data_IF_679935765052
#
_entry.id   IF_679935765052
#
_cell.length_a   1.000
_cell.length_b   1.000
_cell.length_c   1.000
_cell.angle_alpha   90.00
_cell.angle_beta   90.00
_cell.angle_gamma   90.00
#
_symmetry.space_group_name_H-M   'P 1'
#
loop_
_entity.id
_entity.type
_entity.pdbx_description
1 polymer ?
#
# COMPACT_ATOMS: atom_id res chain seq x y z
N UNK A 1 -3.89 28.23 18.51
CA UNK A 1 -2.70 27.56 19.35
C UNK A 1 -1.69 27.70 18.07
N UNK A 2 -0.21 28.38 18.25
CA UNK A 2 1.28 28.52 17.65
C UNK A 2 0.99 26.69 16.86
N UNK A 3 1.69 26.77 15.71
CA UNK A 3 1.85 25.00 15.22
C UNK A 3 3.19 24.83 16.15
N UNK A 4 3.19 23.25 16.61
CA UNK A 4 3.98 22.66 17.04
C UNK A 4 5.60 22.68 16.02
N UNK A 5 6.40 22.60 16.17
CA UNK A 5 7.77 22.33 15.85
C UNK A 5 8.69 21.57 15.99
N UNK A 6 9.35 20.60 15.83
CA UNK A 6 10.56 19.63 16.24
C UNK A 6 11.93 21.11 16.73
N UNK A 7 11.91 21.51 15.98
CA UNK A 7 13.23 23.00 16.35
C UNK A 7 12.54 24.63 17.29
N UNK A 8 11.24 23.87 17.67
CA UNK A 8 10.73 24.42 19.03
C UNK A 8 10.41 23.88 20.83
N UNK A 9 11.41 23.03 20.76
CA UNK A 9 11.96 22.09 21.67
C UNK A 9 13.25 21.33 21.43
N UNK A 10 13.65 21.42 23.19
CA UNK A 10 15.22 20.65 23.48
C UNK A 10 14.90 19.47 23.26
N UNK A 11 16.03 18.80 23.01
CA UNK A 11 16.29 17.50 22.63
C UNK A 11 17.07 17.00 23.96
N UNK A 12 16.97 15.89 24.21
CA UNK A 12 17.78 14.74 25.34
C UNK A 12 17.88 13.61 24.23
N UNK A 13 19.07 12.96 25.03
CA UNK A 13 19.92 11.53 24.37
C UNK A 13 19.09 10.36 25.40
N UNK A 14 18.64 9.49 24.89
CA UNK A 14 18.25 8.09 26.40
C UNK A 14 18.47 7.13 25.70
N UNK A 15 18.70 6.30 26.50
CA UNK A 15 19.07 4.92 26.37
C UNK A 15 17.85 4.14 26.16
N UNK A 16 17.41 3.30 25.77
CA UNK A 16 16.01 2.57 25.76
C UNK A 16 15.79 2.02 26.78
N UNK A 17 17.06 1.20 27.35
CA UNK A 17 17.04 0.35 28.49
C UNK A 17 16.53 1.37 29.74
N UNK A 18 16.56 2.42 29.96
CA UNK A 18 16.54 3.73 30.54
C UNK A 18 15.01 4.67 30.78
N UNK A 19 14.42 4.09 29.75
CA UNK A 19 12.58 4.06 29.19
C UNK A 19 12.03 3.36 29.28
N UNK A 20 12.18 2.06 28.58
CA UNK A 20 11.56 0.98 28.30
C UNK A 20 11.88 -0.20 28.87
N UNK A 21 11.00 -1.03 29.86
CA UNK A 21 10.71 -2.47 30.04
C UNK A 21 10.65 -3.15 28.35
N UNK A 22 11.51 -4.51 28.46
CA UNK A 22 11.84 -4.86 27.29
C UNK A 22 11.45 -6.70 26.93
N UNK A 23 10.70 -6.73 26.77
CA UNK A 23 9.66 -8.51 26.73
C UNK A 23 10.41 -9.10 25.98
N UNK A 24 10.04 -10.71 26.10
CA UNK A 24 10.78 -11.63 24.89
C UNK A 24 9.26 -11.94 24.68
N UNK A 25 8.88 -12.57 23.39
CA UNK A 25 7.74 -12.66 22.74
C UNK A 25 7.78 -14.35 22.87
N UNK A 26 6.93 -15.12 22.46
CA UNK A 26 6.86 -16.24 23.15
C UNK A 26 6.27 -17.46 21.90
N UNK A 27 5.78 -16.60 20.56
CA UNK A 27 5.33 -17.12 19.03
C UNK A 27 5.93 -18.00 19.09
N UNK A 28 5.72 -19.05 18.52
CA UNK A 28 5.86 -20.39 17.30
C UNK A 28 6.04 -19.69 15.87
N UNK A 29 6.23 -20.63 14.87
CA UNK A 29 6.05 -20.39 13.76
C UNK A 29 4.58 -20.56 13.24
N UNK A 30 4.32 -19.89 12.52
CA UNK A 30 2.62 -19.89 12.24
C UNK A 30 2.19 -21.00 11.91
N UNK A 31 2.65 -21.81 11.24
CA UNK A 31 2.42 -23.23 10.87
C UNK A 31 1.47 -23.70 11.80
N UNK A 32 2.17 -23.17 13.02
CA UNK A 32 1.59 -23.97 14.30
C UNK A 32 0.60 -23.63 14.79
N UNK A 33 -0.05 -22.75 14.11
CA UNK A 33 -1.34 -22.09 14.21
C UNK A 33 -2.23 -22.27 13.49
N UNK A 34 -3.43 -22.61 14.09
CA UNK A 34 -4.99 -22.10 13.51
C UNK A 34 -5.43 -20.55 12.91
N UNK A 35 -6.27 -20.66 11.98
CA UNK A 35 -6.68 -19.50 11.85
C UNK A 35 -7.07 -18.74 12.41
N UNK A 36 -7.53 -17.26 12.93
CA UNK A 36 -8.02 -16.68 13.96
C UNK A 36 -8.51 -15.67 13.63
N UNK A 37 -8.28 -14.70 14.65
CA UNK A 37 -8.53 -13.27 15.14
C UNK A 37 -7.18 -12.30 15.94
N UNK A 38 -6.44 -13.08 17.00
CA UNK A 38 -5.66 -12.63 16.99
C UNK A 38 -4.43 -12.47 16.29
N UNK A 39 -3.84 -10.99 15.87
CA UNK A 39 -2.78 -10.40 15.05
C UNK A 39 -1.24 -11.26 15.31
N UNK A 40 -0.67 -11.47 14.03
CA UNK A 40 0.80 -12.64 14.31
C UNK A 40 1.51 -11.43 13.88
N UNK A 41 2.26 -10.91 14.64
CA UNK A 41 3.46 -9.33 14.72
C UNK A 41 4.88 -10.25 14.38
N UNK A 42 5.48 -10.03 12.87
CA UNK A 42 6.99 -10.98 12.71
C UNK A 42 7.56 -9.92 12.24
N UNK A 43 8.92 -10.20 11.57
CA UNK A 43 10.01 -9.07 11.20
C UNK A 43 9.58 -8.56 9.74
N UNK A 44 8.31 -7.74 9.69
CA UNK A 44 7.92 -7.26 8.06
C UNK A 44 7.56 -6.05 8.40
N UNK A 45 8.48 -5.29 7.38
CA UNK A 45 8.57 -3.88 6.86
C UNK A 45 7.27 -3.21 6.80
N UNK A 46 5.73 -3.92 6.33
CA UNK A 46 4.66 -3.40 6.01
C UNK A 46 3.55 -3.67 7.23
N UNK A 47 2.19 -2.88 6.88
CA UNK A 47 1.08 -3.47 8.01
C UNK A 47 1.23 -3.48 9.04
N UNK A 48 1.97 -2.74 9.52
CA UNK A 48 2.41 -3.07 11.04
C UNK A 48 2.81 -4.15 11.83
N UNK A 49 3.96 -4.68 10.99
CA UNK A 49 4.79 -5.79 11.10
C UNK A 49 3.38 -7.43 10.82
N UNK A 50 2.12 -6.74 11.29
CA UNK A 50 1.30 -8.07 10.85
C UNK A 50 1.16 -9.21 9.59
N UNK A 51 1.28 -10.29 9.77
CA UNK A 51 1.04 -11.08 8.59
C UNK A 51 0.37 -12.09 8.28
N UNK A 52 -0.14 -12.63 9.31
CA UNK A 52 -1.66 -13.34 9.59
C UNK A 52 -2.34 -12.51 11.12
N UNK A 53 -3.34 -13.99 11.21
CA UNK A 53 -4.18 -13.64 12.45
C UNK A 53 -4.60 -15.33 12.48
N UNK A 54 -4.01 -15.46 13.85
CA UNK A 54 -4.37 -17.11 14.20
C UNK A 54 -5.43 -16.79 15.98
N UNK A 55 -5.27 -18.38 15.99
CA UNK A 55 -6.65 -18.61 17.22
C UNK A 55 -5.46 -17.75 18.48
N UNK A 56 -6.71 -17.83 19.68
CA UNK A 56 -6.44 -16.75 20.92
C UNK A 56 -5.66 -17.69 21.49
N UNK A 57 -4.59 -17.62 21.91
CA UNK A 57 -4.01 -17.90 23.21
C UNK A 57 -3.01 -17.19 24.56
N UNK A 58 -3.73 -17.35 25.23
CA UNK A 58 -3.71 -16.72 26.26
C UNK A 58 -2.01 -16.55 26.70
N UNK A 59 -1.48 -18.12 26.59
CA UNK A 59 0.07 -18.24 27.64
C UNK A 59 0.87 -17.10 26.56
N UNK A 60 0.93 -17.02 25.28
CA UNK A 60 1.48 -16.16 24.27
C UNK A 60 1.35 -14.98 23.75
N UNK A 61 0.03 -14.70 24.50
CA UNK A 61 -0.36 -12.94 23.98
C UNK A 61 0.33 -11.96 24.81
N UNK A 62 0.90 -11.34 24.11
CA UNK A 62 1.06 -10.02 24.23
C UNK A 62 -0.15 -9.17 24.47
N UNK A 63 -0.08 -8.36 25.63
CA UNK A 63 -1.18 -7.16 25.57
C UNK A 63 -0.32 -5.66 24.73
N UNK A 64 -1.72 -5.29 24.37
CA UNK A 64 -1.73 -4.08 23.88
C UNK A 64 -0.89 -3.04 24.47
N UNK A 65 -0.89 -1.79 24.01
CA UNK A 65 0.07 -0.38 23.94
C UNK A 65 1.74 -0.77 24.44
N UNK A 66 1.81 -1.40 23.66
CA UNK A 66 3.47 -2.11 23.04
C UNK A 66 4.11 -1.11 22.02
N UNK A 67 5.48 -1.33 21.84
CA UNK A 67 5.80 -1.11 20.90
C UNK A 67 7.38 -2.05 20.54
N UNK A 68 6.51 -2.92 18.75
CA UNK A 68 7.65 -4.04 18.33
C UNK A 68 9.01 -3.55 17.92
N UNK A 69 9.95 -3.50 17.92
CA UNK A 69 11.33 -3.60 16.87
C UNK A 69 11.70 -4.99 16.18
N UNK A 70 12.04 -4.79 15.15
CA UNK A 70 12.33 -5.63 14.18
C UNK A 70 13.86 -6.02 14.37
N UNK A 71 14.80 -7.26 14.46
CA UNK A 71 15.86 -6.88 15.33
C UNK A 71 16.65 -7.16 13.72
N UNK A 72 16.42 -7.50 12.31
CA UNK A 72 16.67 -7.36 11.26
C UNK A 72 16.89 -6.31 10.51
N UNK A 73 15.69 -5.62 10.62
CA UNK A 73 15.64 -4.47 9.79
C UNK A 73 15.68 -2.90 10.29
N UNK A 74 15.80 -3.06 11.69
CA UNK A 74 15.07 -2.21 12.79
C UNK A 74 14.16 -1.32 12.32
N UNK A 75 12.78 -1.80 11.52
CA UNK A 75 11.43 -1.35 11.32
C UNK A 75 10.81 -1.24 13.09
N UNK A 76 10.17 -0.65 12.80
CA UNK A 76 9.17 -0.32 14.59
C UNK A 76 7.98 -0.12 14.38
N UNK A 77 6.68 -0.36 15.38
CA UNK A 77 5.82 -0.17 15.30
C UNK A 77 4.46 -0.03 16.13
N UNK A 78 4.15 0.73 16.77
CA UNK A 78 2.90 0.38 17.99
C UNK A 78 2.02 0.32 17.73
N UNK A 79 1.19 -0.75 18.49
CA UNK A 79 -0.21 -1.54 18.43
C UNK A 79 -0.77 -1.07 20.08
N UNK A 80 -1.96 -1.08 19.64
CA UNK A 80 -2.87 -0.59 20.20
C UNK A 80 -4.00 -1.68 20.92
N UNK A 81 -3.82 -2.86 20.24
CA UNK A 81 -4.26 -4.06 20.47
C UNK A 81 -3.39 -5.40 20.85
N UNK A 82 -3.90 -6.36 21.34
CA UNK A 82 -3.11 -7.79 21.49
C UNK A 82 -2.58 -8.60 20.51
N UNK A 83 -1.64 -9.07 20.87
CA UNK A 83 -0.87 -9.94 19.36
C UNK A 83 -0.48 -11.09 20.06
N UNK A 84 0.08 -11.62 18.46
CA UNK A 84 1.04 -12.83 19.27
C UNK A 84 2.53 -12.35 18.40
N UNK A 85 3.63 -12.10 19.36
CA UNK A 85 5.25 -11.96 18.10
C UNK A 85 5.78 -12.69 18.17
N UNK A 86 6.05 -12.91 17.23
CA UNK A 86 7.31 -13.97 16.77
C UNK A 86 8.44 -14.21 17.51
N UNK A 87 8.88 -15.11 18.34
CA UNK A 87 9.61 -15.30 19.47
C UNK A 87 10.34 -16.57 19.06
N UNK A 88 10.92 -16.54 17.93
CA UNK A 88 11.72 -18.11 17.35
C UNK A 88 13.11 -17.83 16.47
N UNK A 89 14.20 -18.73 16.72
CA UNK A 89 15.01 -18.40 15.53
C UNK A 89 16.18 -17.36 15.81
N UNK A 90 16.31 -16.75 16.96
CA UNK A 90 17.26 -15.73 16.97
C UNK A 90 16.93 -14.49 16.34
N UNK A 91 15.74 -14.29 15.67
CA UNK A 91 15.58 -12.88 15.10
C UNK A 91 13.96 -12.99 15.75
N UNK A 92 13.68 -12.86 16.78
CA UNK A 92 12.48 -12.62 17.48
C UNK A 92 12.26 -11.10 17.80
N UNK A 93 11.39 -10.67 18.01
CA UNK A 93 10.60 -9.25 18.02
C UNK A 93 10.96 -8.92 19.46
N UNK A 94 11.40 -8.06 19.23
CA UNK A 94 11.78 -6.61 20.28
C UNK A 94 10.13 -6.47 20.85
N UNK A 95 10.04 -6.31 21.85
CA UNK A 95 8.94 -5.46 22.34
C UNK A 95 9.70 -4.36 24.00
N UNK A 96 8.80 -3.40 23.71
CA UNK A 96 9.29 -2.45 24.27
C UNK A 96 7.89 -1.57 25.06
N UNK A 97 7.80 -1.65 26.57
CA UNK A 97 6.53 -1.40 27.29
C UNK A 97 7.36 -0.05 27.70
N UNK A 98 6.15 0.59 28.18
CA UNK A 98 6.81 2.17 29.08
C UNK A 98 5.00 2.90 29.44
N UNK A 99 4.72 2.73 30.66
CA UNK A 99 3.63 3.01 31.05
C UNK A 99 2.64 4.54 30.61
N UNK A 100 3.26 5.13 30.04
CA UNK A 100 3.22 6.49 29.38
C UNK A 100 2.93 6.50 27.87
N UNK A 101 3.01 4.92 27.14
CA UNK A 101 2.88 4.42 25.96
C UNK A 101 1.18 5.02 25.42
N UNK A 102 0.63 5.42 24.65
CA UNK A 102 -0.02 5.63 23.85
C UNK A 102 -0.07 5.84 22.11
N UNK A 103 -1.15 5.96 21.54
CA UNK A 103 -0.77 6.08 19.96
C UNK A 103 -0.26 7.04 19.62
N UNK A 104 -0.41 8.18 19.89
CA UNK A 104 0.42 9.08 19.44
C UNK A 104 1.99 9.48 19.52
N UNK A 105 2.03 9.24 20.98
CA UNK A 105 3.37 8.93 21.24
C UNK A 105 4.00 8.00 20.90
N UNK A 106 3.90 7.34 21.05
CA UNK A 106 3.88 5.64 20.38
C UNK A 106 4.73 5.74 19.42
N UNK A 107 3.87 6.51 18.50
CA UNK A 107 4.54 6.43 16.42
C UNK A 107 5.34 7.25 16.48
N UNK A 108 5.69 8.40 17.57
CA UNK A 108 7.15 9.22 17.45
C UNK A 108 7.87 8.68 17.88
N UNK A 109 7.83 8.01 19.18
CA UNK A 109 9.04 7.03 19.43
C UNK A 109 9.47 6.19 18.08
N UNK A 110 8.54 5.22 17.84
CA UNK A 110 8.70 4.41 16.14
C UNK A 110 9.72 5.44 15.61
N UNK A 111 10.05 6.53 15.21
CA UNK A 111 9.76 7.22 14.62
C UNK A 111 11.98 7.34 14.50
N UNK A 112 12.10 7.92 16.30
CA UNK A 112 13.26 8.46 16.46
C UNK A 112 13.73 6.87 16.68
N UNK A 113 13.37 5.74 16.75
CA UNK A 113 13.96 4.28 17.56
C UNK A 113 14.33 3.85 15.71
N UNK A 114 13.54 4.33 15.09
CA UNK A 114 14.16 3.68 13.45
C UNK A 114 15.31 4.23 12.93
N UNK A 115 15.44 5.83 13.15
CA UNK A 115 16.19 6.50 12.49
C UNK A 115 17.60 5.95 13.07
N UNK A 116 17.84 4.89 14.85
CA UNK A 116 19.06 4.45 15.21
C UNK A 116 18.76 2.78 14.93
N UNK A 117 17.83 2.44 15.00
CA UNK A 117 17.56 1.14 14.40
C UNK A 117 18.41 0.63 12.91
N UNK A 118 17.89 1.07 12.29
CA UNK A 118 17.84 1.22 10.75
C UNK A 118 19.78 1.45 10.35
N UNK A 119 20.50 2.30 11.07
CA UNK A 119 22.12 2.43 10.44
C UNK A 119 22.90 1.02 11.57
N UNK A 120 21.54 0.28 12.14
CA UNK A 120 22.74 -0.54 13.60
C UNK A 120 22.04 -2.24 12.98
N UNK A 121 21.04 -2.31 12.44
CA UNK A 121 20.66 -3.38 12.35
C UNK A 121 20.33 -4.09 10.76
N UNK A 122 21.60 -4.82 10.59
CA UNK A 122 21.31 -6.40 9.33
C UNK A 122 21.04 -7.49 9.58
N UNK A 123 21.05 -8.28 8.32
CA UNK A 123 20.85 -9.89 8.73
C UNK A 123 22.05 -10.38 9.22
N UNK A 124 23.29 -9.89 8.99
CA UNK A 124 24.64 -10.59 9.49
C UNK A 124 25.05 -9.77 10.69
N UNK A 125 24.14 -9.42 11.35
CA UNK A 125 24.53 -7.69 12.47
C UNK A 125 23.20 -7.73 13.19
N UNK A 126 21.79 -8.52 13.79
CA UNK A 126 21.18 -8.13 14.34
C UNK A 126 21.04 -7.38 15.61
N UNK A 127 19.69 -6.41 15.60
CA UNK A 127 19.88 -5.87 16.84
C UNK A 127 18.92 -6.07 17.87
N UNK A 128 19.36 -7.28 18.64
CA UNK A 128 18.69 -8.38 18.68
C UNK A 128 18.31 -7.33 20.69
N UNK A 129 17.88 -7.72 21.59
CA UNK A 129 17.47 -7.39 23.11
C UNK A 129 18.76 -6.13 23.71
N UNK A 130 19.70 -7.41 23.23
CA UNK A 130 20.78 -6.40 24.51
C UNK A 130 21.87 -5.14 23.91
N UNK A 131 21.87 -5.49 22.43
CA UNK A 131 22.14 -4.45 21.20
C UNK A 131 21.21 -2.86 21.59
N UNK A 132 19.36 -3.52 21.65
CA UNK A 132 18.67 -2.33 21.36
C UNK A 132 18.22 -1.72 23.29
N UNK A 133 18.66 -2.53 24.43
CA UNK A 133 18.83 -1.67 25.51
C UNK A 133 20.01 -0.80 25.62
N UNK A 134 20.98 -1.11 24.97
CA UNK A 134 22.05 0.20 24.86
C UNK A 134 21.98 1.09 24.00
N UNK A 135 20.94 0.76 22.72
CA UNK A 135 20.67 1.89 22.21
C UNK A 135 20.65 3.21 22.48
N UNK A 136 20.80 4.44 21.94
CA UNK A 136 20.38 6.08 22.51
C UNK A 136 19.51 6.29 21.25
N UNK A 137 18.72 6.94 21.63
CA UNK A 137 17.28 7.64 21.22
C UNK A 137 17.41 9.17 21.67
N UNK A 138 17.05 9.68 20.56
CA UNK A 138 17.14 11.50 20.56
C UNK A 138 15.25 11.48 21.11
N UNK A 139 15.12 12.19 22.12
CA UNK A 139 13.50 12.75 22.10
C UNK A 139 13.12 14.25 22.83
N UNK A 140 12.54 14.88 22.61
CA UNK A 140 12.05 16.25 23.20
C UNK A 140 11.97 16.13 25.08
N UNK A 141 12.79 16.73 25.41
CA UNK A 141 12.65 16.93 26.62
C UNK A 141 11.92 17.93 27.61
N UNK A 142 11.54 18.07 28.82
CA UNK A 142 10.75 18.62 29.55
C UNK A 142 11.63 19.72 30.34
N UNK A 143 11.35 20.96 30.60
CA UNK A 143 12.27 21.88 31.74
C UNK A 143 12.83 20.72 32.60
N UNK A 144 12.59 20.07 33.33
CA UNK A 144 13.07 19.30 33.72
C UNK A 144 14.41 17.88 33.19
N UNK A 145 14.66 18.19 32.01
CA UNK A 145 15.07 17.28 31.31
C UNK A 145 14.56 15.84 30.98
N UNK A 146 13.80 15.47 31.40
CA UNK A 146 12.75 14.17 31.09
C UNK A 146 12.26 13.94 30.02
N UNK A 147 12.17 13.05 29.48
CA UNK A 147 11.13 12.94 27.98
C UNK A 147 9.47 13.85 27.63
N UNK A 148 9.62 14.14 27.07
CA UNK A 148 8.06 15.46 27.24
C UNK A 148 7.10 14.31 25.98
N UNK A 149 6.47 13.72 26.94
CA UNK A 149 5.10 12.64 26.29
C UNK A 149 3.97 13.72 26.20
N UNK A 150 3.66 14.21 26.49
CA UNK A 150 2.82 15.49 26.42
C UNK A 150 3.34 16.00 24.59
N UNK A 151 4.27 16.79 24.69
CA UNK A 151 4.95 17.24 23.45
C UNK A 151 4.64 16.30 22.32
N UNK A 152 5.52 15.43 22.36
CA UNK A 152 5.25 13.95 21.51
C UNK A 152 3.65 14.05 21.00
N UNK A 153 2.60 13.47 22.05
CA UNK A 153 1.49 13.21 21.33
C UNK A 153 0.72 14.21 20.84
N UNK A 154 1.04 15.45 21.41
CA UNK A 154 0.21 16.76 20.78
C UNK A 154 0.96 16.84 19.47
N UNK A 155 2.44 16.61 19.45
CA UNK A 155 2.81 17.13 18.17
C UNK A 155 2.56 15.82 16.58
N UNK A 156 2.30 14.37 17.10
CA UNK A 156 1.65 13.62 16.26
C UNK A 156 0.11 13.93 15.82
N UNK A 157 -0.87 14.09 16.90
CA UNK A 157 -1.82 14.54 16.53
C UNK A 157 -2.29 15.74 15.52
N UNK A 158 -1.17 17.11 16.32
CA UNK A 158 -1.54 18.13 15.31
C UNK A 158 -1.06 17.52 13.25
N UNK A 159 0.30 16.84 13.36
CA UNK A 159 0.40 16.39 12.27
C UNK A 159 -0.50 15.36 11.47
N UNK A 160 -1.08 14.36 11.70
CA UNK A 160 -1.95 13.64 11.70
C UNK A 160 -3.14 14.50 11.19
N UNK A 161 -3.74 15.32 12.20
CA UNK A 161 -4.63 16.03 11.73
C UNK A 161 -4.60 17.19 10.24
N UNK A 162 -3.31 17.58 10.33
CA UNK A 162 -2.82 18.33 8.98
C UNK A 162 -2.68 17.38 7.90
N UNK A 163 -2.58 16.29 7.60
CA UNK A 163 -2.32 15.38 6.81
C UNK A 163 -3.81 14.84 6.35
N UNK A 164 -4.70 14.34 7.70
CA UNK A 164 -6.37 13.98 7.05
C UNK A 164 -6.56 15.54 6.30
N UNK A 165 -6.45 16.66 7.13
CA UNK A 165 -6.88 18.00 6.20
C UNK A 165 -6.74 17.60 4.69
N UNK A 166 -5.48 17.75 4.38
CA UNK A 166 -4.85 17.60 3.27
C UNK A 166 -5.58 16.67 2.47
N UNK A 167 -5.69 15.38 2.96
CA UNK A 167 -6.54 13.99 2.55
C UNK A 167 -7.65 14.57 2.07
N UNK A 168 -8.78 14.96 2.76
CA UNK A 168 -9.75 15.65 2.91
C UNK A 168 -10.32 16.45 1.72
N UNK A 169 -9.02 17.30 1.71
CA UNK A 169 -9.22 18.24 0.30
C UNK A 169 -9.02 17.78 -0.43
N UNK A 170 -8.77 17.19 -1.14
CA UNK A 170 -7.78 16.10 -2.11
C UNK A 170 -9.32 15.29 -2.62
N UNK A 171 -9.66 14.47 -1.82
CA UNK A 171 -11.00 14.07 -1.92
C UNK A 171 -12.24 14.72 -2.34
N UNK A 172 -12.21 16.24 -1.38
CA UNK A 172 -13.63 17.31 -1.69
C UNK A 172 -13.34 17.47 -3.46
N UNK A 173 -12.22 18.09 -3.29
CA UNK A 173 -11.80 18.27 -5.24
C UNK A 173 -11.91 17.17 -6.19
N UNK A 174 -11.79 16.11 -5.72
CA UNK A 174 -11.87 15.38 -6.71
C UNK A 174 -13.47 14.85 -6.88
N UNK A 175 -14.65 15.05 -5.32
CA UNK A 175 -15.93 14.34 -5.95
C UNK A 175 -16.40 15.66 -6.57
N UNK A 176 -16.24 17.07 -6.54
CA UNK A 176 -16.65 18.17 -7.25
C UNK A 176 -16.23 17.87 -8.80
N UNK A 177 -15.25 17.61 -9.25
CA UNK A 177 -15.04 17.46 -10.03
C UNK A 177 -15.69 15.80 -11.19
N UNK A 178 -16.50 15.00 -10.09
CA UNK A 178 -16.84 13.86 -10.56
C UNK A 178 -17.87 13.94 -11.00
N UNK A 179 -18.67 14.28 -12.37
CA UNK A 179 -19.79 14.30 -13.20
C UNK A 179 -20.31 13.01 -13.00
N UNK A 180 -21.12 12.70 -12.80
CA UNK A 180 -22.36 11.47 -13.38
C UNK A 180 -23.32 11.89 -13.79
N UNK A 181 -24.30 11.07 -15.01
CA UNK A 181 -25.70 11.05 -14.93
C UNK A 181 -26.04 9.76 -13.93
N UNK A 182 -27.40 9.99 -13.64
CA UNK A 182 -28.33 8.93 -12.82
C UNK A 182 -27.92 7.59 -14.07
N UNK A 183 -27.67 6.35 -13.45
CA UNK A 183 -27.56 5.04 -14.56
C UNK A 183 -28.95 4.41 -14.42
N UNK A 184 -29.21 3.95 -15.68
CA UNK A 184 -30.15 3.13 -15.92
C UNK A 184 -29.80 1.55 -15.21
N UNK A 185 -30.90 1.11 -14.55
CA UNK A 185 -30.57 -0.54 -13.46
C UNK A 185 -31.14 -1.49 -14.68
N UNK A 186 -31.71 -1.12 -15.65
CA UNK A 186 -32.11 -2.32 -16.46
C UNK A 186 -31.19 -2.48 -17.41
N UNK A 187 -29.94 -2.72 -17.63
CA UNK A 187 -29.16 -2.73 -18.62
C UNK A 187 -28.66 -4.19 -19.11
N UNK A 188 -28.94 -4.54 -20.64
CA UNK A 188 -28.50 -5.75 -20.86
C UNK A 188 -26.90 -5.70 -20.86
N UNK A 189 -26.90 -7.24 -21.19
CA UNK A 189 -25.10 -7.91 -21.49
C UNK A 189 -25.15 -8.55 -22.54
N UNK A 190 -23.70 -7.91 -22.81
CA UNK A 190 -23.49 -9.16 -24.52
C UNK A 190 -22.10 -9.18 -24.12
N UNK A 191 -21.63 -10.27 -24.76
CA UNK A 191 -20.20 -10.98 -24.85
C UNK A 191 -19.16 -10.10 -26.63
N UNK A 192 -18.66 -9.61 -26.14
CA UNK A 192 -17.57 -8.85 -27.24
C UNK A 192 -16.29 -9.59 -27.03
N UNK A 193 -15.45 -9.69 -28.57
CA UNK A 193 -14.16 -10.09 -28.61
C UNK A 193 -13.28 -9.04 -27.95
N UNK A 194 -11.95 -9.11 -27.21
CA UNK A 194 -10.90 -8.25 -27.37
C UNK A 194 -10.70 -7.21 -28.65
N UNK A 195 -10.29 -8.21 -29.14
CA UNK A 195 -10.21 -7.91 -30.46
C UNK A 195 -10.89 -6.62 -31.66
N UNK A 196 -12.02 -7.30 -31.35
CA UNK A 196 -13.37 -6.55 -32.03
C UNK A 196 -13.36 -4.63 -31.27
N UNK A 197 -12.87 -4.53 -30.06
CA UNK A 197 -12.84 -3.07 -29.13
C UNK A 197 -11.52 -2.47 -29.23
N UNK A 198 -10.75 -3.60 -28.99
CA UNK A 198 -9.05 -2.99 -28.67
C UNK A 198 -8.52 -3.62 -29.34
N UNK A 199 -7.02 -2.31 -29.61
CA UNK A 199 -5.87 -2.46 -29.75
C UNK A 199 -4.91 -3.16 -29.19
N UNK A 200 -4.05 -3.94 -29.26
CA UNK A 200 -3.58 -4.76 -28.37
C UNK A 200 -1.70 -4.46 -28.72
N UNK A 201 -0.74 -3.89 -28.38
CA UNK A 201 0.57 -3.83 -28.84
C UNK A 201 1.72 -4.36 -28.17
N UNK A 202 2.50 -5.26 -28.02
CA UNK A 202 3.85 -5.69 -27.62
C UNK A 202 4.58 -4.42 -27.16
N UNK A 203 5.17 -4.53 -25.56
CA UNK A 203 5.88 -3.69 -25.12
C UNK A 203 7.47 -3.95 -25.33
N UNK A 204 8.40 -3.59 -25.36
CA UNK A 204 10.03 -3.74 -25.96
C UNK A 204 10.75 -4.14 -24.51
N UNK A 205 11.60 -5.01 -25.02
CA UNK A 205 12.52 -5.72 -24.40
C UNK A 205 13.16 -4.37 -23.72
N UNK A 206 14.12 -4.43 -22.44
CA UNK A 206 14.87 -3.30 -21.83
C UNK A 206 15.32 -4.30 -20.88
N UNK A 207 16.92 -4.66 -20.94
CA UNK A 207 17.03 -5.17 -20.14
C UNK A 207 18.09 -4.43 -19.14
N UNK A 208 18.16 -4.91 -17.69
CA UNK A 208 18.51 -4.05 -16.87
C UNK A 208 20.36 -3.43 -16.88
N UNK A 209 20.56 -4.07 -17.64
CA UNK A 209 22.07 -3.55 -18.31
C UNK A 209 22.18 -2.76 -19.05
N UNK A 210 21.11 -2.43 -19.85
CA UNK A 210 20.57 -1.41 -21.20
C UNK A 210 19.95 -0.28 -20.43
N UNK A 211 19.23 -0.11 -18.89
CA UNK A 211 18.90 0.81 -18.48
C UNK A 211 19.36 2.07 -18.35
N UNK A 212 19.02 3.39 -18.20
CA UNK A 212 19.64 4.64 -17.94
C UNK A 212 18.94 5.02 -16.80
N UNK A 213 19.27 5.33 -16.04
CA UNK A 213 18.90 6.30 -15.06
C UNK A 213 17.76 7.55 -15.54
N UNK A 214 16.57 7.89 -14.86
CA UNK A 214 15.67 8.60 -15.25
C UNK A 214 14.29 8.96 -14.62
N UNK A 215 13.45 9.22 -15.29
CA UNK A 215 12.20 9.56 -14.95
C UNK A 215 10.93 9.01 -15.38
N UNK A 216 11.39 8.29 -16.36
CA UNK A 216 10.18 7.49 -17.60
C UNK A 216 9.73 5.88 -16.55
N UNK A 217 8.59 5.94 -15.86
CA UNK A 217 8.18 5.05 -15.42
C UNK A 217 8.63 3.55 -16.99
N UNK A 218 9.17 2.60 -16.19
CA UNK A 218 9.17 1.65 -16.92
C UNK A 218 8.41 0.12 -16.12
N UNK A 219 7.24 -0.32 -17.00
CA UNK A 219 6.07 -0.73 -16.54
C UNK A 219 6.77 -2.51 -16.81
N UNK A 220 6.78 -3.13 -15.75
CA UNK A 220 7.38 -4.98 -15.75
C UNK A 220 6.18 -5.57 -15.38
N UNK A 221 6.46 -7.17 -15.76
CA UNK A 221 5.11 -7.89 -15.47
C UNK A 221 5.26 -8.34 -13.89
N UNK A 222 4.87 -7.15 -12.90
CA UNK A 222 4.71 -7.22 -11.34
C UNK A 222 3.14 -6.97 -11.38
N UNK A 223 2.48 -7.74 -10.34
CA UNK A 223 1.15 -7.47 -9.61
C UNK A 223 1.49 -6.15 -8.12
N UNK A 224 2.55 -5.57 -8.07
CA UNK A 224 3.13 -4.33 -7.04
C UNK A 224 3.29 -2.92 -7.71
N UNK A 225 3.17 -1.93 -7.24
CA UNK A 225 3.22 -0.52 -7.70
C UNK A 225 2.76 -0.55 -9.15
N UNK A 226 1.62 -0.68 -9.30
CA UNK A 226 1.05 -0.32 -10.41
C UNK A 226 1.91 -1.00 -11.85
N UNK A 227 2.70 -1.86 -11.74
CA UNK A 227 3.33 -2.49 -12.24
C UNK A 227 4.96 -1.59 -12.61
N UNK A 228 4.99 -0.70 -12.15
CA UNK A 228 6.40 0.56 -12.02
C UNK A 228 6.77 -1.02 -11.32
N UNK A 229 8.57 -1.19 -11.96
CA UNK A 229 9.37 -1.76 -11.30
C UNK A 229 10.76 -0.99 -11.24
N UNK A 230 11.04 0.36 -12.38
CA UNK A 230 12.34 1.00 -12.20
C UNK A 230 11.22 2.23 -12.89
N UNK A 231 12.49 3.51 -13.21
CA UNK A 231 12.22 4.46 -13.34
C UNK A 231 13.50 4.49 -14.30
N UNK A 232 13.64 5.21 -15.51
CA UNK A 232 14.28 5.41 -16.49
C UNK A 232 14.64 6.25 -17.70
N UNK A 233 15.59 6.66 -18.07
CA UNK A 233 15.34 7.63 -18.88
C UNK A 233 16.11 7.63 -20.34
N UNK A 234 15.14 5.58 -20.71
CA UNK A 234 15.96 5.04 -22.13
C UNK A 234 13.97 5.58 -22.51
N UNK A 235 13.70 5.74 -23.62
CA UNK A 235 12.89 5.91 -24.13
C UNK A 235 12.90 4.94 -25.72
N UNK A 236 11.74 4.29 -26.20
CA UNK A 236 11.49 3.22 -27.39
C UNK A 236 10.13 3.34 -27.85
N UNK A 237 9.86 2.66 -28.98
CA UNK A 237 8.71 2.72 -29.54
C UNK A 237 7.27 1.83 -28.37
N UNK A 238 7.30 1.53 -27.24
CA UNK A 238 6.48 1.37 -26.08
C UNK A 238 5.86 2.07 -25.96
N UNK A 239 6.71 3.38 -25.86
CA UNK A 239 6.01 4.97 -25.31
C UNK A 239 5.14 4.97 -25.24
N UNK A 240 4.50 5.21 -24.86
CA UNK A 240 2.48 5.29 -24.17
C UNK A 240 2.01 6.17 -23.34
N UNK A 241 0.57 6.78 -23.22
CA UNK A 241 0.03 7.12 -22.18
C UNK A 241 -1.39 7.02 -22.52
N UNK A 242 -2.37 7.01 -21.58
CA UNK A 242 -3.60 6.72 -21.54
C UNK A 242 -3.77 5.69 -21.91
N UNK A 243 -3.17 4.50 -21.18
CA UNK A 243 -3.05 2.77 -21.88
C UNK A 243 -2.90 1.59 -20.84
N UNK A 244 -4.14 0.90 -21.13
CA UNK A 244 -3.86 -0.32 -19.65
C UNK A 244 -2.79 -1.30 -20.53
N UNK A 245 -1.89 -1.54 -19.08
CA UNK A 245 -0.89 -2.56 -19.20
C UNK A 245 -1.16 -3.98 -18.68
N UNK A 246 -1.33 -4.83 -19.49
CA UNK A 246 -1.70 -6.18 -19.33
C UNK A 246 -0.35 -7.39 -19.14
N UNK A 247 -0.04 -7.82 -18.18
CA UNK A 247 1.10 -8.69 -18.29
C UNK A 247 0.73 -10.27 -18.67
N UNK A 248 1.31 -10.89 -20.04
CA UNK A 248 0.90 -11.39 -20.54
C UNK A 248 2.31 -12.78 -19.53
N UNK A 249 3.17 -12.24 -19.02
CA UNK A 249 4.16 -13.31 -18.22
C UNK A 249 4.47 -12.79 -16.91
N UNK A 250 4.72 -13.40 -16.51
CA UNK A 250 5.23 -12.98 -15.13
C UNK A 250 3.65 -13.46 -14.28
N UNK A 251 3.77 -12.19 -13.21
CA UNK A 251 1.71 -12.21 -12.49
C UNK A 251 0.83 -11.86 -13.56
N UNK A 252 0.76 -13.08 -14.45
CA UNK A 252 -0.27 -13.48 -15.90
C UNK A 252 -1.34 -12.51 -15.23
N UNK A 253 -2.17 -11.88 -16.25
CA UNK A 253 -3.48 -11.44 -16.42
C UNK A 253 -3.78 -9.90 -15.42
N UNK A 254 -2.69 -9.81 -14.72
CA UNK A 254 -2.26 -8.47 -13.84
C UNK A 254 -2.38 -7.36 -14.59
N UNK A 255 -3.26 -6.05 -14.41
CA UNK A 255 -3.07 -5.26 -15.29
C UNK A 255 -3.19 -3.88 -15.04
N UNK A 256 -2.43 -2.69 -15.21
CA UNK A 256 -2.86 -1.76 -13.99
C UNK A 256 -3.24 -0.21 -15.90
N UNK A 257 -3.63 0.70 -15.54
CA UNK A 257 -4.18 1.48 -16.48
C UNK A 257 -2.68 2.74 -15.93
N UNK A 258 -2.32 3.31 -17.04
CA UNK A 258 -1.24 3.92 -16.54
C UNK A 258 -1.57 5.79 -17.64
N UNK A 259 -2.42 6.69 -17.06
CA UNK A 259 -2.85 8.11 -17.16
C UNK A 259 -1.73 8.90 -17.85
N UNK A 260 -0.48 8.28 -17.76
CA UNK A 260 0.67 9.51 -17.65
C UNK A 260 1.60 8.38 -18.51
N UNK A 261 2.96 9.29 -19.30
CA UNK A 261 3.68 8.63 -20.36
C UNK A 261 5.32 7.61 -19.70
N UNK A 262 4.87 6.36 -20.07
CA UNK A 262 5.91 5.03 -19.67
C UNK A 262 6.12 4.41 -20.57
N UNK A 263 7.08 3.52 -20.69
CA UNK A 263 7.59 2.88 -21.35
C UNK A 263 7.34 1.21 -20.79
N UNK A 264 7.31 0.04 -21.62
CA UNK A 264 6.42 -0.98 -21.27
C UNK A 264 7.63 -2.01 -21.45
N UNK A 265 7.99 -2.91 -21.38
CA UNK A 265 8.87 -4.45 -21.04
C UNK A 265 7.85 -5.51 -22.19
N UNK A 266 8.54 -6.03 -23.00
CA UNK A 266 8.27 -7.35 -23.75
C UNK A 266 6.88 -8.30 -23.19
N UNK A 267 7.37 -8.06 -22.14
CA UNK A 267 6.43 -9.18 -21.02
C UNK A 267 4.70 -8.55 -20.75
N UNK A 268 4.57 -7.06 -21.07
CA UNK A 268 4.19 -6.49 -20.69
C UNK A 268 2.60 -5.92 -21.80
N UNK A 269 1.47 -6.65 -22.38
CA UNK A 269 0.91 -5.96 -23.44
C UNK A 269 0.33 -4.43 -23.42
N UNK A 270 0.11 -3.50 -24.20
CA UNK A 270 -0.19 -2.44 -24.01
C UNK A 270 -1.60 -2.72 -24.61
N UNK A 271 -2.91 -1.99 -24.53
CA UNK A 271 -4.29 -2.20 -24.45
C UNK A 271 -4.81 -0.73 -24.59
N UNK A 272 -5.24 -0.50 -26.06
CA UNK A 272 -6.26 1.00 -26.15
C UNK A 272 -7.60 0.68 -26.54
N UNK A 273 -8.46 1.81 -26.41
CA UNK A 273 -9.62 1.19 -27.14
C UNK A 273 -9.43 1.72 -28.92
N UNK A 274 -10.10 0.99 -29.94
CA UNK A 274 -9.92 1.19 -31.40
C UNK A 274 -10.20 2.28 -31.46
N UNK A 275 -10.82 2.93 -31.03
CA UNK A 275 -12.25 4.14 -30.97
C UNK A 275 -11.11 4.93 -29.64
N UNK A 276 -10.59 6.02 -29.80
CA UNK A 276 -9.85 6.75 -28.41
C UNK A 276 -10.66 7.70 -27.96
N UNK A 277 -12.11 7.61 -28.10
CA UNK A 277 -13.15 8.84 -27.32
C UNK A 277 -13.39 7.97 -26.34
N UNK A 278 -13.86 6.49 -26.52
CA UNK A 278 -14.43 5.70 -25.18
C UNK A 278 -13.00 5.63 -23.86
N UNK A 279 -11.62 5.63 -24.29
CA UNK A 279 -10.65 5.56 -23.39
C UNK A 279 -10.65 6.58 -22.82
N UNK A 280 -11.40 6.92 -21.43
CA UNK A 280 -11.13 7.59 -20.27
C UNK A 280 -10.77 6.53 -19.04
N UNK A 281 -10.22 7.74 -18.34
CA UNK A 281 -9.66 6.78 -16.96
C UNK A 281 -10.97 5.41 -16.37
N UNK A 282 -12.27 6.09 -16.21
CA UNK A 282 -13.01 4.92 -15.58
C UNK A 282 -13.74 3.93 -16.70
N UNK A 283 -13.33 4.13 -17.91
CA UNK A 283 -13.74 2.89 -18.84
C UNK A 283 -12.36 2.34 -18.86
N UNK A 284 -11.50 2.38 -18.75
CA UNK A 284 -10.15 1.91 -18.16
C UNK A 284 -10.44 0.88 -17.18
N UNK A 285 -10.73 1.54 -16.06
CA UNK A 285 -10.86 0.63 -14.69
C UNK A 285 -12.05 -0.28 -14.82
N UNK A 286 -12.91 0.02 -15.22
CA UNK A 286 -13.51 -1.41 -15.90
C UNK A 286 -13.26 -2.11 -16.93
N UNK A 287 -12.55 -1.73 -17.51
CA UNK A 287 -12.14 -3.30 -18.64
C UNK A 287 -10.93 -3.86 -17.79
N UNK A 288 -9.92 -3.32 -17.06
CA UNK A 288 -9.10 -3.79 -16.25
C UNK A 288 -9.91 -5.33 -15.10
N UNK A 289 -11.13 -4.53 -14.23
CA UNK A 289 -11.96 -5.89 -14.02
C UNK A 289 -11.97 -6.56 -14.73
N UNK A 290 -12.59 -6.69 -16.05
CA UNK A 290 -13.05 -7.65 -16.88
C UNK A 290 -12.21 -8.68 -17.20
N UNK A 291 -10.80 -8.24 -17.29
CA UNK A 291 -9.68 -8.62 -18.17
C UNK A 291 -9.23 -9.47 -16.30
N UNK A 292 -9.55 -8.71 -15.88
CA UNK A 292 -8.97 -9.26 -14.66
C UNK A 292 -9.62 -10.49 -14.03
N UNK A 293 -10.93 -10.56 -13.86
CA UNK A 293 -12.27 -11.55 -13.91
C UNK A 293 -11.73 -12.93 -14.85
N UNK A 294 -11.23 -12.97 -15.93
CA UNK A 294 -10.69 -13.84 -16.81
C UNK A 294 -8.99 -14.57 -16.10
N UNK A 295 -8.52 -13.97 -15.10
CA UNK A 295 -7.39 -14.72 -14.50
C UNK A 295 -6.91 -16.62 -14.03
N UNK A 296 -8.44 -16.84 -13.47
CA UNK A 296 -8.28 -18.50 -13.46
C UNK A 296 -8.15 -19.29 -14.70
N UNK A 297 -8.56 -18.63 -15.95
CA UNK A 297 -8.14 -19.31 -17.21
C UNK A 297 -6.88 -19.33 -17.67
N UNK A 298 -6.07 -18.39 -17.02
CA UNK A 298 -4.13 -18.39 -17.47
C UNK A 298 -3.36 -18.37 -16.09
N UNK A 299 -2.33 -18.95 -16.54
CA UNK A 299 -1.28 -19.43 -15.30
C UNK A 299 0.16 -19.58 -16.08
N UNK A 300 1.03 -19.65 -15.62
CA UNK A 300 2.62 -19.86 -16.17
C UNK A 300 2.86 -20.84 -17.52
N UNK A 301 2.03 -22.14 -17.38
CA UNK A 301 2.25 -23.08 -18.50
C UNK A 301 1.26 -22.48 -19.62
N UNK A 302 0.06 -21.27 -19.65
CA UNK A 302 -0.83 -21.51 -20.32
C UNK A 302 -0.99 -19.57 -20.59
N UNK A 303 -0.47 -19.15 -20.86
CA UNK A 303 -0.08 -17.39 -20.27
C UNK A 303 -0.87 -16.76 -21.43
N UNK A 304 -1.75 -15.69 -20.86
CA UNK A 304 -2.00 -14.68 -21.74
C UNK A 304 -1.64 -13.82 -22.44
N UNK A 305 -1.21 -14.29 -23.63
CA UNK A 305 -0.52 -13.73 -25.08
C UNK A 305 -1.17 -12.80 -25.68
N UNK A 306 -0.96 -12.39 -26.72
CA UNK A 306 -1.53 -11.41 -27.74
C UNK A 306 -2.17 -12.21 -28.38
N UNK A 307 -2.03 -13.04 -29.27
CA UNK A 307 -3.18 -14.07 -29.59
C UNK A 307 -4.51 -14.89 -28.94
N UNK A 308 -4.31 -14.92 -28.03
CA UNK A 308 -5.28 -15.28 -26.57
C UNK A 308 -6.22 -14.20 -25.96
N UNK A 309 -5.61 -12.70 -25.82
CA UNK A 309 -6.03 -11.95 -25.71
C UNK A 309 -7.08 -11.42 -26.70
N UNK A 310 -6.34 -11.36 -27.64
CA UNK A 310 -7.42 -10.72 -29.24
C UNK A 310 -8.74 -11.42 -29.22
N UNK A 311 -8.74 -13.18 -28.72
CA UNK A 311 -9.70 -14.15 -28.72
C UNK A 311 -10.29 -14.04 -27.22
N UNK A 312 -10.46 -13.54 -26.45
CA UNK A 312 -10.61 -13.90 -25.50
C UNK A 312 -12.21 -12.39 -25.17
N UNK A 313 -13.28 -13.13 -24.67
CA UNK A 313 -14.71 -12.42 -24.94
C UNK A 313 -14.61 -11.85 -23.20
N UNK A 314 -15.14 -10.63 -23.35
CA UNK A 314 -15.72 -10.04 -22.12
C UNK A 314 -16.93 -9.61 -21.94
N UNK A 315 -17.54 -9.46 -20.84
CA UNK A 315 -19.20 -9.04 -20.73
C UNK A 315 -19.39 -7.54 -20.64
N UNK A 316 -19.87 -6.85 -21.67
CA UNK A 316 -19.87 -5.66 -21.86
C UNK A 316 -21.40 -4.99 -21.48
N UNK A 317 -22.42 -3.92 -20.82
CA UNK A 317 -23.51 -3.63 -20.93
C UNK A 317 -23.65 -2.61 -22.62
N UNK A 318 -24.33 -2.92 -22.47
CA UNK A 318 -24.86 -3.13 -24.64
C UNK A 318 -26.03 -1.70 -24.08
N UNK A 319 -25.63 -0.59 -25.26
CA UNK A 319 -27.13 -0.05 -25.64
C UNK A 319 -28.11 -0.37 -26.25
N UNK A 320 -28.81 0.42 -27.19
CA UNK A 320 -30.07 -0.07 -27.35
C UNK A 320 -29.63 -0.76 -28.57
N UNK A 321 -28.35 -0.40 -29.14
CA UNK A 321 -28.17 -0.68 -30.95
C UNK A 321 -27.74 -2.28 -30.37
N UNK A 322 -27.34 -3.02 -29.45
CA UNK A 322 -26.16 -3.82 -29.18
C UNK A 322 -24.95 -3.33 -29.10
N UNK A 323 -24.29 -2.43 -28.80
CA UNK A 323 -22.99 -1.86 -28.64
C UNK A 323 -22.81 -1.88 -27.67
N UNK A 324 -21.34 -2.13 -27.22
CA UNK A 324 -21.24 -1.74 -26.02
C UNK A 324 -21.52 -0.04 -25.05
N UNK A 325 -21.90 -0.43 -24.25
CA UNK A 325 -22.36 1.17 -23.34
C UNK A 325 -21.54 1.81 -23.02
N UNK A 326 -20.46 2.42 -23.76
CA UNK A 326 -19.29 2.83 -23.12
C UNK A 326 -19.80 4.33 -21.68
N UNK A 327 -20.92 5.00 -21.92
CA UNK A 327 -21.16 6.20 -21.06
C UNK A 327 -21.34 5.33 -20.03
N UNK A 328 -22.37 4.17 -20.15
CA UNK A 328 -22.93 3.59 -18.91
C UNK A 328 -22.01 3.14 -17.89
N UNK A 329 -20.70 2.56 -18.73
CA UNK A 329 -19.66 2.28 -17.87
C UNK A 329 -18.76 3.38 -17.34
N UNK A 330 -18.32 4.48 -17.77
CA UNK A 330 -17.91 5.80 -17.32
C UNK A 330 -18.74 6.33 -16.17
N UNK A 331 -20.29 6.19 -16.41
CA UNK A 331 -20.85 6.70 -15.24
C UNK A 331 -20.91 5.41 -14.06
N UNK A 332 -21.09 4.26 -14.37
CA UNK A 332 -21.22 3.54 -13.27
C UNK A 332 -19.68 3.17 -12.40
N UNK A 333 -18.50 3.63 -12.45
CA UNK A 333 -17.62 3.54 -11.83
C UNK A 333 -17.59 5.13 -11.42
N UNK A 334 -17.61 6.09 -12.34
CA UNK A 334 -18.12 7.34 -11.42
C UNK A 334 -18.97 7.35 -10.21
N UNK A 335 -19.77 6.39 -9.74
CA UNK A 335 -20.97 6.27 -8.84
C UNK A 335 -20.30 5.42 -8.02
N UNK A 336 -19.83 4.43 -8.20
CA UNK A 336 -18.83 3.59 -7.29
C UNK A 336 -17.56 4.02 -7.06
N UNK A 337 -17.02 5.30 -7.72
CA UNK A 337 -15.87 5.95 -6.75
C UNK A 337 -16.34 6.98 -5.98
N UNK A 338 -17.66 7.74 -6.46
CA UNK A 338 -18.08 8.89 -4.98
C UNK A 338 -18.57 7.95 -4.40
N UNK A 339 -19.35 6.65 -4.35
CA UNK A 339 -19.34 6.35 -3.05
C UNK A 339 -18.46 6.16 -2.26
N UNK A 340 -17.24 5.46 -2.63
CA UNK A 340 -15.89 5.17 -1.88
C UNK A 340 -15.15 6.72 -1.23
N UNK A 341 -15.50 7.57 -1.81
CA UNK A 341 -14.89 8.81 -1.80
C UNK A 341 -15.47 9.68 -0.36
N UNK A 342 -16.90 9.34 -0.58
CA UNK A 342 -17.98 9.45 0.31
C UNK A 342 -18.12 8.87 1.59
N UNK A 343 -17.78 7.84 1.69
CA UNK A 343 -17.50 6.59 2.91
C UNK A 343 -16.07 7.25 3.83
N UNK A 344 -15.21 7.25 2.83
CA UNK A 344 -13.34 7.77 2.84
C UNK A 344 -13.94 9.31 3.84
N UNK A 345 -14.01 10.22 3.27
CA UNK A 345 -14.23 11.62 4.05
C UNK A 345 -14.85 11.69 5.40
N UNK A 346 -16.46 10.53 5.51
CA UNK A 346 -16.39 10.14 6.43
C UNK A 346 -15.80 9.94 7.81
N UNK A 347 -14.88 8.73 7.01
CA UNK A 347 -14.11 8.19 8.47
C UNK A 347 -13.18 9.42 8.73
N UNK A 348 -12.80 10.35 7.65
CA UNK A 348 -11.46 11.50 8.22
C UNK A 348 -12.05 12.52 8.79
N UNK A 349 -13.78 12.96 8.57
CA UNK A 349 -14.39 13.93 9.60
C UNK A 349 -14.23 13.09 10.64
N UNK A 350 -14.79 11.94 11.19
CA UNK A 350 -15.01 11.57 12.64
C UNK A 350 -13.47 11.53 13.44
N UNK A 351 -12.35 11.17 12.44
CA UNK A 351 -10.82 11.39 13.02
C UNK A 351 -10.71 12.85 13.56
N UNK A 352 -11.06 13.67 12.21
CA UNK A 352 -10.72 15.01 12.49
C UNK A 352 -11.33 15.72 13.92
N UNK A 353 -12.19 15.57 14.04
CA UNK A 353 -13.73 16.17 14.58
C UNK A 353 -13.53 15.46 16.15
N UNK A 354 -13.71 14.23 16.36
CA UNK A 354 -13.79 13.19 17.27
C UNK A 354 -12.29 13.21 18.40
N UNK A 355 -11.01 13.14 17.77
CA UNK A 355 -9.83 13.13 18.45
C UNK A 355 -9.74 13.91 18.89
#
# INVERSE_FOLDING_TARGET
MSKLTLNSVEWGEFRIKDLFEIEAVKGRPIENYKKGDIPYVSTAATNNAVINFIEKDKNILTSAFAITVDPIKGTCFFHDYDFVGRGFSGASVNVLRNINLNKYNGVFICSSIEKTSKLKASYGYLFNSNRLKMAVILLPIDFKGRPNWQFMEDYIKQEMKVQSSKVASYYENKLMKLGFELLDLDVKWKEFWMEDILDIKSGVRLTKADQIDGNIPFIGASDANNGVTEFVGNTNKSLDSNVLGVNYNGSVVENFYHSYECIFSDDVKRIKFKNGEYGDEFTYLFLKQMILSQKNKYQYGYKFNAKRMSRQKIMLPIDKNGEPHWKYVSNFIKKLEKENIEKTLNHIYIYIYIS
#
